data_IF_501339192760
#
_entry.id   IF_501339192760
#
_cell.length_a   1.000
_cell.length_b   1.000
_cell.length_c   1.000
_cell.angle_alpha   90.00
_cell.angle_beta   90.00
_cell.angle_gamma   90.00
#
_symmetry.space_group_name_H-M   'P 1'
#
loop_
_entity.id
_entity.type
_entity.pdbx_description
1 polymer ?
#
# COMPACT_ATOMS: atom_id res chain seq x y z
N UNK A 1 16.50 12.42 -21.19
CA UNK A 1 15.18 13.20 -20.76
C UNK A 1 14.84 11.89 -19.73
N UNK A 2 14.57 12.28 -18.43
CA UNK A 2 14.46 11.45 -17.73
C UNK A 2 12.81 11.17 -17.42
N UNK A 3 12.35 9.74 -17.95
CA UNK A 3 10.69 9.40 -17.86
C UNK A 3 9.95 10.07 -16.45
N UNK A 4 9.44 10.86 -17.05
CA UNK A 4 8.40 11.61 -15.85
C UNK A 4 7.44 10.42 -15.24
N UNK A 5 7.06 9.48 -15.47
CA UNK A 5 6.35 8.54 -14.74
C UNK A 5 7.02 7.60 -14.01
N UNK A 6 6.76 7.00 -12.91
CA UNK A 6 7.24 6.24 -11.73
C UNK A 6 6.17 5.59 -11.55
N UNK A 7 6.73 4.00 -11.36
CA UNK A 7 5.89 3.01 -10.82
C UNK A 7 6.59 2.12 -10.07
N UNK A 8 6.11 0.83 -9.21
CA UNK A 8 6.78 -0.17 -8.39
C UNK A 8 7.58 0.39 -7.47
N UNK A 9 7.84 1.76 -6.96
CA UNK A 9 8.12 2.06 -5.74
C UNK A 9 7.56 3.27 -5.55
N UNK A 10 8.03 4.15 -4.35
CA UNK A 10 7.29 5.03 -3.71
C UNK A 10 7.12 6.00 -4.61
N UNK A 11 6.36 6.81 -4.59
CA UNK A 11 6.19 8.15 -6.17
C UNK A 11 5.89 9.40 -4.69
N UNK A 12 6.58 10.20 -5.02
CA UNK A 12 6.83 11.68 -4.07
C UNK A 12 7.25 12.53 -4.70
N UNK A 13 7.00 14.15 -4.80
CA UNK A 13 7.55 15.31 -5.38
C UNK A 13 6.72 15.25 -7.02
N UNK A 14 7.70 15.51 -7.90
CA UNK A 14 7.06 15.50 -9.22
C UNK A 14 6.39 14.47 -9.85
N UNK A 15 6.58 13.35 -9.17
CA UNK A 15 6.03 11.78 -9.67
C UNK A 15 4.84 12.19 -8.98
N UNK A 16 4.34 12.87 -7.82
CA UNK A 16 3.11 12.51 -7.26
C UNK A 16 1.81 13.36 -7.68
N UNK A 17 0.78 12.84 -7.96
CA UNK A 17 -0.05 13.28 -8.85
C UNK A 17 -1.55 12.95 -7.45
N UNK A 18 -2.20 13.79 -8.12
CA UNK A 18 -3.71 14.30 -7.14
C UNK A 18 -3.69 13.92 -5.67
N UNK A 19 -4.77 13.65 -5.00
CA UNK A 19 -5.08 13.30 -3.67
C UNK A 19 -5.19 14.61 -2.74
N UNK A 20 -5.35 15.67 -3.43
CA UNK A 20 -5.36 17.03 -2.56
C UNK A 20 -6.18 16.89 -1.48
N UNK A 21 -6.93 16.24 -1.94
CA UNK A 21 -8.40 15.56 -0.56
C UNK A 21 -8.12 14.67 0.73
N UNK A 22 -7.09 13.72 0.32
CA UNK A 22 -6.85 13.15 0.70
C UNK A 22 -5.39 13.34 2.09
N UNK A 23 -4.62 13.78 1.49
CA UNK A 23 -3.70 14.73 1.96
C UNK A 23 -4.24 15.96 2.88
N UNK A 24 -4.87 16.68 2.43
CA UNK A 24 -5.60 17.60 3.30
C UNK A 24 -6.07 17.33 4.71
N UNK A 25 -6.91 15.65 4.56
CA UNK A 25 -7.75 14.87 5.29
C UNK A 25 -6.11 14.58 6.24
N UNK A 26 -5.48 13.78 5.70
CA UNK A 26 -4.37 13.39 6.74
C UNK A 26 -3.54 14.48 7.72
N UNK A 27 -3.86 15.27 7.01
CA UNK A 27 -2.71 16.57 7.62
C UNK A 27 -3.50 17.47 8.82
N UNK A 28 -4.94 17.75 8.39
CA UNK A 28 -6.02 17.46 9.79
C UNK A 28 -5.77 16.53 10.52
N UNK A 29 -5.64 15.26 10.17
CA UNK A 29 -6.07 14.47 11.27
C UNK A 29 -4.49 14.76 12.18
N UNK A 30 -3.42 14.98 11.42
CA UNK A 30 -1.70 14.55 12.41
C UNK A 30 -2.20 16.24 13.12
N UNK A 31 -2.61 17.20 12.80
CA UNK A 31 -2.79 18.50 13.55
C UNK A 31 -3.69 18.10 14.27
N UNK A 32 -4.38 17.10 15.34
CA UNK A 32 -5.58 16.83 16.00
C UNK A 32 -4.54 15.98 16.88
N UNK A 33 -5.28 15.56 18.29
CA UNK A 33 -4.98 14.70 19.20
C UNK A 33 -5.57 12.97 18.43
N UNK A 34 -5.88 13.15 17.05
CA UNK A 34 -6.52 11.82 16.36
C UNK A 34 -5.39 11.04 15.59
N UNK A 35 -5.83 10.20 14.94
CA UNK A 35 -4.98 8.77 14.18
C UNK A 35 -5.28 8.52 12.81
N UNK A 36 -4.84 7.88 12.06
CA UNK A 36 -5.60 8.01 10.87
C UNK A 36 -5.16 6.45 10.65
N UNK A 37 -6.37 5.85 9.68
CA UNK A 37 -6.56 4.42 9.24
C UNK A 37 -6.93 4.51 7.95
N UNK A 38 -5.92 3.86 7.22
CA UNK A 38 -5.73 4.15 5.65
C UNK A 38 -6.28 2.81 5.06
N UNK A 39 -7.07 3.02 4.05
CA UNK A 39 -7.99 2.10 3.96
C UNK A 39 -7.89 1.79 1.82
N UNK A 40 -7.21 1.00 1.76
CA UNK A 40 -7.20 0.83 0.28
C UNK A 40 -6.75 -0.34 -0.35
N UNK A 41 -7.39 -0.97 -1.53
CA UNK A 41 -6.59 -2.42 -2.44
C UNK A 41 -5.10 -1.86 -2.61
N UNK A 42 -4.43 -2.88 -2.81
CA UNK A 42 -2.89 -2.60 -2.89
C UNK A 42 -2.89 -1.79 -4.41
N UNK A 43 -1.24 -1.77 -4.24
CA UNK A 43 -0.97 -0.38 -5.47
C UNK A 43 -1.47 0.80 -5.56
N UNK A 44 -2.30 0.95 -4.57
CA UNK A 44 -3.48 2.40 -4.89
C UNK A 44 -2.54 3.69 -4.15
N UNK A 45 -1.47 3.17 -4.26
CA UNK A 45 -0.11 4.43 -3.05
C UNK A 45 -0.11 5.38 -2.50
N UNK A 46 -1.01 4.21 -1.17
CA UNK A 46 -0.77 4.76 0.56
C UNK A 46 0.38 4.98 1.04
N UNK A 47 1.07 4.19 0.77
CA UNK A 47 2.79 4.57 1.11
C UNK A 47 3.10 6.18 0.78
N UNK A 48 2.89 6.41 -0.31
CA UNK A 48 3.26 7.73 -1.28
C UNK A 48 2.69 8.61 -1.28
N UNK A 49 1.37 8.58 -0.44
CA UNK A 49 0.17 9.63 -0.13
C UNK A 49 1.08 9.82 1.48
N UNK A 50 0.87 8.77 2.39
CA UNK A 50 2.05 9.55 3.61
C UNK A 50 2.72 9.96 3.50
N UNK A 51 4.02 9.17 2.24
CA UNK A 51 5.42 9.84 2.65
C UNK A 51 5.25 11.60 1.87
N UNK A 52 4.93 11.70 0.35
CA UNK A 52 4.13 12.97 0.34
C UNK A 52 3.75 14.08 1.04
N UNK A 53 2.47 13.91 2.31
CA UNK A 53 1.88 14.05 3.31
C UNK A 53 2.79 14.41 4.04
N UNK A 54 3.92 13.61 4.73
CA UNK A 54 5.20 14.01 5.80
C UNK A 54 5.69 14.91 5.78
N UNK A 55 6.35 14.52 4.05
CA UNK A 55 7.11 15.40 3.90
C UNK A 55 7.55 16.91 4.13
N UNK A 56 6.60 17.81 4.53
CA UNK A 56 6.33 19.19 4.74
C UNK A 56 6.19 19.07 6.36
N UNK A 57 6.03 17.93 7.02
CA UNK A 57 5.93 18.01 8.17
C UNK A 57 6.97 17.91 9.14
N UNK A 58 7.35 19.26 9.54
CA UNK A 58 8.54 19.15 10.89
C UNK A 58 8.48 18.27 12.41
N UNK A 59 7.85 16.79 12.25
CA UNK A 59 7.91 16.28 13.48
C UNK A 59 8.82 15.20 13.33
N UNK A 60 9.15 14.42 14.38
CA UNK A 60 10.00 12.98 14.27
C UNK A 60 8.26 11.71 13.56
N UNK A 61 9.24 10.96 13.15
CA UNK A 61 8.45 10.34 12.24
C UNK A 61 9.06 8.87 12.20
N UNK A 62 8.33 7.82 13.21
CA UNK A 62 8.76 6.10 13.23
C UNK A 62 8.00 5.41 12.38
N UNK A 63 8.27 4.89 11.08
CA UNK A 63 8.19 4.49 10.36
C UNK A 63 8.33 2.53 10.19
N UNK A 64 7.18 1.81 10.64
CA UNK A 64 7.50 -0.13 10.76
C UNK A 64 7.18 -0.76 9.53
N UNK A 65 7.26 -1.60 9.03
CA UNK A 65 6.71 -2.17 7.95
C UNK A 65 6.32 -4.09 8.73
N UNK A 66 4.89 -4.16 8.87
CA UNK A 66 4.70 -5.39 9.67
C UNK A 66 4.63 -6.62 9.28
N UNK A 67 5.15 -6.34 7.77
CA UNK A 67 5.36 -7.96 7.14
C UNK A 67 6.82 -8.53 7.25
N UNK A 68 7.81 -7.55 8.08
CA UNK A 68 9.44 -7.83 8.68
C UNK A 68 8.96 -8.24 9.84
N UNK A 69 7.72 -8.05 10.32
CA UNK A 69 7.78 -8.15 11.98
C UNK A 69 7.24 -9.96 12.27
N UNK A 70 7.78 -10.51 12.91
CA UNK A 70 7.89 -12.05 13.27
C UNK A 70 7.28 -12.38 14.35
N UNK A 71 7.54 -11.60 15.62
CA UNK A 71 6.99 -11.36 17.02
C UNK A 71 6.80 -9.95 17.85
N UNK A 72 6.28 -9.96 18.89
CA UNK A 72 5.95 -8.88 19.39
C UNK A 72 7.56 -8.19 19.94
N UNK A 73 8.33 -9.26 20.28
CA UNK A 73 9.76 -8.62 20.83
C UNK A 73 10.32 -8.24 19.71
N UNK A 74 10.05 -8.42 18.24
CA UNK A 74 10.59 -7.80 17.01
C UNK A 74 10.09 -6.51 16.54
N UNK A 75 8.77 -6.28 16.61
CA UNK A 75 8.24 -5.10 17.04
C UNK A 75 9.00 -3.94 17.57
N UNK A 76 9.29 -4.67 19.27
CA UNK A 76 9.52 -3.33 20.12
C UNK A 76 11.02 -3.41 19.88
N UNK A 77 12.10 -4.04 18.87
CA UNK A 77 13.29 -4.07 18.53
C UNK A 77 13.25 -3.13 17.40
N UNK A 78 12.38 -3.10 16.67
CA UNK A 78 11.80 -2.46 15.27
C UNK A 78 11.30 -0.89 15.91
N UNK A 79 10.85 -0.41 16.51
CA UNK A 79 10.91 0.39 17.43
C UNK A 79 12.10 1.20 18.02
N UNK A 80 12.11 0.46 18.58
CA UNK A 80 13.65 0.95 19.32
C UNK A 80 14.61 1.37 18.23
N UNK A 81 14.92 0.54 17.30
CA UNK A 81 15.68 0.95 16.20
C UNK A 81 15.86 2.26 15.70
N UNK A 82 14.23 2.73 15.69
CA UNK A 82 13.71 3.10 14.62
C UNK A 82 14.07 4.91 15.62
N UNK A 83 13.70 4.64 16.96
CA UNK A 83 13.80 5.88 17.88
C UNK A 83 14.93 5.95 18.11
N UNK A 84 16.81 5.32 18.27
CA UNK A 84 17.90 5.24 18.35
C UNK A 84 18.79 6.41 17.03
N UNK A 85 17.37 5.71 16.12
CA UNK A 85 18.30 6.33 14.64
C UNK A 85 17.75 8.30 14.70
N UNK A 86 16.82 8.19 15.49
CA UNK A 86 16.21 9.50 15.52
C UNK A 86 16.98 10.39 16.90
N UNK A 87 17.31 9.20 17.66
CA UNK A 87 17.77 10.15 18.95
C UNK A 87 18.99 9.46 19.42
N UNK A 88 20.02 10.23 19.30
CA UNK A 88 21.37 9.49 20.09
C UNK A 88 21.51 9.24 20.98
N UNK A 89 22.51 8.17 21.43
CA UNK A 89 22.41 7.77 22.71
C UNK A 89 22.36 8.07 24.24
N UNK A 90 22.94 9.63 23.88
CA UNK A 90 23.51 10.30 25.00
C UNK A 90 21.70 11.13 25.41
N UNK A 91 21.22 11.49 24.33
CA UNK A 91 20.06 12.14 24.33
C UNK A 91 18.74 11.49 24.67
N UNK A 92 19.02 9.89 24.31
CA UNK A 92 17.87 8.40 24.48
C UNK A 92 17.86 8.08 25.86
N UNK A 93 18.94 8.46 26.69
CA UNK A 93 19.28 7.73 28.19
C UNK A 93 17.70 8.57 28.79
N UNK A 94 17.91 9.81 28.83
CA UNK A 94 16.77 10.35 29.41
C UNK A 94 15.42 10.00 29.16
N UNK A 95 14.84 8.77 28.59
CA UNK A 95 13.78 8.46 27.61
C UNK A 95 13.48 6.88 28.56
N UNK A 96 14.70 6.74 28.73
CA UNK A 96 14.84 5.37 29.13
C UNK A 96 14.66 5.25 30.58
N UNK A 97 15.00 6.07 31.31
CA UNK A 97 14.96 6.11 32.86
C UNK A 97 13.82 5.62 33.31
N UNK A 98 13.01 5.00 32.51
CA UNK A 98 11.35 4.91 32.78
C UNK A 98 11.09 2.63 32.52
N UNK A 99 12.08 2.51 31.64
CA UNK A 99 12.35 0.92 30.97
C UNK A 99 12.17 -0.17 32.11
N UNK A 100 11.69 -0.96 32.32
CA UNK A 100 11.44 -2.41 33.15
C UNK A 100 12.59 -3.09 32.49
N UNK A 101 12.70 -3.14 31.45
CA UNK A 101 13.81 -4.68 30.19
C UNK A 101 14.36 -3.25 29.61
N UNK A 102 15.54 -2.93 29.96
CA UNK A 102 16.51 -2.29 29.26
C UNK A 102 17.55 -3.38 28.03
N UNK A 103 16.95 -2.65 26.49
CA UNK A 103 17.72 -2.72 25.77
C UNK A 103 19.35 -3.48 25.55
N UNK A 104 19.69 -4.08 25.28
CA UNK A 104 21.00 -3.99 24.95
C UNK A 104 21.25 -3.15 23.16
N UNK A 105 22.26 -2.27 23.31
CA UNK A 105 21.70 -1.39 22.24
C UNK A 105 23.75 -1.68 21.37
N UNK A 106 23.92 -1.68 20.57
CA UNK A 106 24.79 -1.37 19.65
C UNK A 106 24.49 -1.11 18.43
N UNK A 107 25.92 -0.89 17.58
CA UNK A 107 25.85 -0.12 16.32
C UNK A 107 26.49 -1.13 15.47
N UNK A 108 26.60 -1.53 14.45
CA UNK A 108 26.56 -2.10 13.17
C UNK A 108 27.77 -1.53 12.39
N UNK A 109 29.08 -2.13 12.82
CA UNK A 109 30.32 -1.13 12.09
C UNK A 109 30.71 -1.14 10.71
N UNK A 110 29.80 -1.02 9.96
CA UNK A 110 29.65 -0.98 8.30
C UNK A 110 28.92 0.38 8.35
N UNK A 111 27.61 -0.16 9.00
CA UNK A 111 26.86 0.73 8.25
C UNK A 111 26.04 2.07 9.35
N UNK A 112 26.76 2.27 10.65
CA UNK A 112 26.80 2.85 11.76
C UNK A 112 25.01 2.48 12.40
N UNK A 113 24.28 1.64 12.15
CA UNK A 113 22.98 1.44 12.17
C UNK A 113 22.59 1.02 13.91
N UNK A 114 21.99 1.17 14.29
CA UNK A 114 22.03 0.79 15.46
C UNK A 114 20.88 -1.06 15.74
N UNK A 115 21.57 -1.73 16.41
CA UNK A 115 20.81 -3.06 17.02
C UNK A 115 20.47 -2.94 18.19
N UNK A 116 19.20 -3.51 18.39
CA UNK A 116 18.71 -3.55 19.08
C UNK A 116 18.38 -5.08 19.37
N UNK A 117 18.50 -5.61 20.85
CA UNK A 117 18.15 -7.06 21.43
C UNK A 117 17.90 -7.18 22.71
N UNK A 118 17.12 -8.10 22.97
CA UNK A 118 17.21 -8.22 24.64
C UNK A 118 17.33 -9.33 24.95
N UNK A 119 17.74 -9.71 26.14
CA UNK A 119 17.78 -10.98 27.04
C UNK A 119 17.14 -11.66 26.90
N UNK A 120 17.36 -13.00 26.65
CA UNK A 120 16.59 -14.09 26.30
C UNK A 120 15.89 -14.40 27.13
N UNK A 121 14.28 -15.14 27.26
CA UNK A 121 13.13 -15.03 28.27
C UNK A 121 12.84 -13.86 28.79
N UNK A 122 13.30 -12.58 28.35
CA UNK A 122 12.24 -11.09 28.86
C UNK A 122 11.01 -11.64 28.90
N UNK A 123 9.87 -10.64 29.71
CA UNK A 123 8.60 -10.86 29.34
C UNK A 123 8.38 -9.77 27.97
N UNK A 124 7.90 -10.35 27.08
CA UNK A 124 7.39 -9.90 25.74
C UNK A 124 6.45 -8.63 25.97
N UNK A 125 5.30 -8.85 26.85
CA UNK A 125 4.16 -7.76 27.01
C UNK A 125 5.16 -6.77 27.62
N UNK A 126 5.99 -6.79 28.75
CA UNK A 126 6.80 -5.74 29.34
C UNK A 126 7.78 -4.88 28.46
N UNK A 127 8.86 -5.59 27.53
CA UNK A 127 9.37 -5.19 26.17
C UNK A 127 8.37 -4.43 25.49
N UNK A 128 7.52 -4.72 25.04
CA UNK A 128 6.57 -4.14 24.21
C UNK A 128 5.91 -2.98 24.60
N UNK A 129 5.61 -2.66 25.98
CA UNK A 129 4.69 -1.82 26.96
C UNK A 129 6.17 -0.64 26.79
N UNK A 130 7.21 -1.04 27.01
CA UNK A 130 8.60 -0.25 27.29
C UNK A 130 8.70 0.39 25.96
N UNK A 131 9.12 -0.04 25.12
CA UNK A 131 9.18 0.29 23.50
C UNK A 131 7.80 1.40 23.42
N UNK A 132 7.38 1.30 23.59
CA UNK A 132 5.61 2.22 22.93
C UNK A 132 5.29 3.77 24.14
N UNK A 133 6.17 3.20 25.73
CA UNK A 133 6.14 4.11 26.66
C UNK A 133 7.24 4.98 26.25
N UNK A 134 8.63 4.66 26.04
CA UNK A 134 9.64 5.41 25.10
C UNK A 134 9.22 6.50 24.16
N UNK A 135 8.22 6.03 23.12
CA UNK A 135 7.56 6.62 22.37
C UNK A 135 6.97 7.94 22.29
N UNK A 136 6.07 7.19 23.66
CA UNK A 136 5.12 8.61 24.24
C UNK A 136 6.14 9.58 24.52
N UNK A 137 7.04 9.10 25.38
CA UNK A 137 7.47 10.63 26.70
C UNK A 137 8.49 10.83 25.55
N UNK A 138 8.90 10.53 24.01
CA UNK A 138 9.58 10.72 22.80
C UNK A 138 8.80 11.91 22.61
N UNK A 139 7.37 12.32 22.19
CA UNK A 139 7.10 13.24 21.56
C UNK A 139 6.88 14.57 21.85
N UNK A 140 6.88 15.12 22.83
CA UNK A 140 6.99 16.09 23.71
C UNK A 140 5.82 17.26 23.08
N UNK A 141 6.07 18.40 23.03
CA UNK A 141 5.44 18.96 22.25
C UNK A 141 4.66 19.40 21.04
N UNK A 142 5.62 18.46 20.72
CA UNK A 142 5.21 17.85 18.63
C UNK A 142 4.74 16.66 19.13
N UNK A 143 4.04 16.00 18.49
CA UNK A 143 3.48 14.71 18.91
C UNK A 143 4.43 13.95 17.86
N UNK A 144 4.70 12.90 18.58
CA UNK A 144 5.88 11.84 17.19
C UNK A 144 4.72 11.18 16.19
N UNK A 145 5.12 11.10 15.22
CA UNK A 145 4.16 10.39 14.06
C UNK A 145 4.61 8.96 14.17
N UNK A 146 4.25 7.54 14.16
CA UNK A 146 4.18 6.77 13.93
C UNK A 146 2.99 5.61 13.01
N UNK A 147 4.02 5.38 11.96
CA UNK A 147 2.95 4.73 10.84
C UNK A 147 3.45 3.19 10.91
N UNK A 148 2.65 2.21 10.84
CA UNK A 148 2.68 1.22 11.11
C UNK A 148 2.18 1.12 9.44
N UNK A 149 2.98 0.23 8.38
CA UNK A 149 2.51 -0.35 6.82
C UNK A 149 1.91 -1.82 7.43
N UNK A 150 1.08 -2.44 6.18
CA UNK A 150 0.61 -3.57 6.31
C UNK A 150 0.29 -3.77 7.79
N UNK A 151 -0.77 -3.00 8.67
CA UNK A 151 -0.65 -3.19 10.23
C UNK A 151 -1.88 -4.68 10.27
N UNK A 152 -2.36 -5.15 9.42
CA UNK A 152 -3.45 -6.35 9.98
C UNK A 152 -2.14 -7.44 9.44
N UNK A 153 -0.98 -7.74 9.29
CA UNK A 153 -0.15 -8.61 10.15
C UNK A 153 -0.05 -9.08 11.37
N UNK A 154 0.20 -7.66 11.94
CA UNK A 154 -0.05 -8.03 13.33
C UNK A 154 -1.16 -9.30 13.88
N UNK A 155 -2.07 -9.32 13.36
CA UNK A 155 -2.76 -10.23 14.08
C UNK A 155 -2.88 -11.06 13.87
N UNK A 156 -1.73 -12.03 13.26
CA UNK A 156 -1.29 -12.90 12.81
C UNK A 156 -0.39 -13.51 13.66
N UNK A 157 0.65 -12.18 14.19
CA UNK A 157 1.59 -12.70 14.98
C UNK A 157 1.55 -13.10 16.08
N UNK A 158 0.65 -12.91 17.33
CA UNK A 158 0.32 -13.55 18.52
C UNK A 158 -0.87 -13.37 18.78
N UNK A 159 -1.31 -14.39 19.32
CA UNK A 159 -2.96 -14.45 19.95
C UNK A 159 -3.17 -13.43 21.01
N UNK A 160 -4.01 -12.36 20.48
CA UNK A 160 -4.31 -11.02 21.73
C UNK A 160 -3.71 -10.10 21.42
N UNK A 161 -2.28 -10.18 20.29
CA UNK A 161 -1.86 -8.95 20.55
C UNK A 161 -2.35 -7.80 20.28
N UNK A 162 -3.62 -7.82 19.04
CA UNK A 162 -4.42 -6.83 19.15
C UNK A 162 -5.24 -6.05 20.20
N UNK A 163 -5.57 -6.73 21.51
CA UNK A 163 -6.07 -6.21 22.20
C UNK A 163 -4.87 -5.31 23.19
N UNK A 164 -3.75 -6.02 23.05
CA UNK A 164 -2.34 -5.68 23.85
C UNK A 164 -1.96 -4.09 23.28
N UNK A 165 -1.79 -4.15 21.59
CA UNK A 165 -1.83 -2.80 21.45
C UNK A 165 -2.55 -1.77 21.39
N UNK A 166 -4.02 -2.18 21.50
CA UNK A 166 -4.93 -1.28 21.73
C UNK A 166 -5.08 -0.65 22.50
N UNK A 167 -5.23 -1.69 23.93
CA UNK A 167 -4.64 -1.24 25.38
C UNK A 167 -3.29 0.19 25.66
N UNK A 168 -2.14 -0.13 24.95
CA UNK A 168 -1.55 0.77 25.07
C UNK A 168 -1.61 2.17 24.24
N UNK A 169 -1.74 1.55 22.69
CA UNK A 169 -1.89 2.43 22.35
C UNK A 169 -3.14 4.09 22.46
N UNK A 170 -4.10 3.58 23.13
CA UNK A 170 -5.32 4.32 23.17
C UNK A 170 -5.29 5.06 24.78
N UNK A 171 -3.76 5.23 25.38
CA UNK A 171 -3.53 5.76 26.40
C UNK A 171 -2.67 7.23 25.95
N UNK A 172 -1.94 7.12 24.80
CA UNK A 172 -0.99 7.93 24.31
C UNK A 172 -1.74 9.50 23.70
N UNK A 173 -1.15 10.20 24.34
CA UNK A 173 -1.65 11.58 24.13
C UNK A 173 -0.68 12.25 23.06
N UNK A 174 0.79 12.00 23.04
CA UNK A 174 2.01 12.71 22.49
C UNK A 174 2.10 11.67 21.35
N UNK A 175 1.55 10.85 20.63
CA UNK A 175 1.81 10.01 19.48
C UNK A 175 0.60 10.22 18.23
N UNK A 176 0.80 10.72 17.36
CA UNK A 176 -0.29 10.38 16.01
C UNK A 176 0.21 8.83 15.15
N UNK A 177 -0.76 8.07 15.32
CA UNK A 177 -0.71 6.87 14.65
C UNK A 177 -0.94 6.96 13.38
N UNK A 178 -0.97 6.58 12.36
CA UNK A 178 -1.25 5.96 10.68
C UNK A 178 -0.96 4.71 10.57
N UNK A 179 -2.30 4.07 10.27
CA UNK A 179 -1.87 2.52 10.32
C UNK A 179 -3.14 2.29 9.00
N UNK A 180 -1.92 1.95 8.43
CA UNK A 180 -2.55 1.03 6.73
C UNK A 180 -2.00 -0.34 6.11
N UNK A 181 -2.95 -0.31 5.41
CA UNK A 181 -2.68 -2.33 5.15
C UNK A 181 -3.10 -2.25 3.82
N UNK A 182 -2.84 -3.20 2.75
CA UNK A 182 -2.98 -3.43 1.51
C UNK A 182 -4.33 -4.64 1.68
N UNK A 183 -5.02 -5.11 2.60
CA UNK A 183 -5.89 -6.35 2.92
C UNK A 183 -6.85 -5.35 3.11
N UNK A 184 -7.67 -4.57 1.97
CA UNK A 184 -9.14 -4.14 2.66
C UNK A 184 -10.07 -4.68 3.21
N UNK A 185 -9.99 -5.83 2.82
CA UNK A 185 -11.13 -6.92 4.00
C UNK A 185 -10.93 -6.83 5.18
N UNK A 186 -9.82 -6.79 5.27
CA UNK A 186 -9.13 -7.06 6.65
C UNK A 186 -8.92 -5.88 7.59
N UNK A 187 -8.34 -5.02 7.06
CA UNK A 187 -8.65 -3.08 7.16
C UNK A 187 -10.36 -2.96 7.65
N UNK A 188 -10.93 -3.13 6.58
CA UNK A 188 -12.49 -3.02 7.05
C UNK A 188 -12.91 -3.92 8.66
N UNK A 189 -12.51 -5.30 8.47
CA UNK A 189 -12.68 -6.01 9.11
C UNK A 189 -12.20 -5.26 10.84
N UNK A 190 -11.44 -5.02 10.68
CA UNK A 190 -10.23 -4.49 12.02
C UNK A 190 -10.56 -3.00 12.21
N UNK A 191 -11.26 -1.79 11.82
CA UNK A 191 -11.41 -0.92 12.06
C UNK A 191 -12.91 -0.20 11.75
N UNK A 192 -14.02 -1.14 11.67
CA UNK A 192 -15.00 -0.80 10.68
C UNK A 192 -15.91 -1.59 11.44
N UNK A 193 -15.56 -2.90 11.88
CA UNK A 193 -16.34 -3.61 12.38
C UNK A 193 -16.05 -3.77 14.50
N UNK A 194 -17.77 -3.29 15.16
CA UNK A 194 -18.39 -3.52 16.37
C UNK A 194 -17.19 -4.58 17.57
N UNK A 195 -16.97 -5.63 16.98
CA UNK A 195 -16.25 -6.35 17.54
C UNK A 195 -14.60 -6.49 17.58
N UNK A 196 -14.38 -5.61 16.98
CA UNK A 196 -12.87 -5.24 17.09
C UNK A 196 -11.99 -4.69 17.83
N UNK A 197 -11.50 -4.83 18.48
CA UNK A 197 -10.13 -4.03 19.50
C UNK A 197 -10.20 -2.58 18.73
N UNK A 198 -9.98 -2.46 17.46
CA UNK A 198 -9.54 -1.03 17.03
C UNK A 198 -10.38 -0.77 16.69
N UNK A 199 -11.75 -0.83 16.86
CA UNK A 199 -13.01 -0.09 16.20
C UNK A 199 -13.33 1.21 16.54
N UNK A 200 -13.26 2.53 15.44
CA UNK A 200 -13.03 3.26 16.05
C UNK A 200 -11.95 4.06 16.53
N UNK A 201 -10.91 3.49 16.35
CA UNK A 201 -9.36 4.01 16.91
C UNK A 201 -9.00 5.16 15.86
N UNK A 202 -9.39 5.57 14.80
CA UNK A 202 -8.74 6.44 13.77
C UNK A 202 -9.77 6.76 12.57
N UNK A 203 -9.19 8.04 12.35
CA UNK A 203 -10.47 8.55 11.10
C UNK A 203 -9.89 8.05 9.60
N UNK A 204 -10.53 7.19 9.51
CA UNK A 204 -10.94 6.01 8.19
C UNK A 204 -11.00 6.79 7.12
N UNK A 205 -9.87 6.80 6.34
CA UNK A 205 -9.01 7.80 4.86
C UNK A 205 -9.47 6.47 4.06
N UNK A 206 -10.03 6.36 2.80
CA UNK A 206 -10.10 5.33 1.80
C UNK A 206 -9.24 6.47 0.50
N UNK A 207 -8.62 5.31 0.08
CA UNK A 207 -8.01 5.51 -0.81
C UNK A 207 -8.83 5.22 -2.22
N UNK A 208 -9.26 5.64 -3.53
CA UNK A 208 -9.44 5.16 -4.31
C UNK A 208 -8.99 5.56 -5.68
N UNK A 209 -9.15 5.32 -6.61
CA UNK A 209 -8.79 5.37 -7.86
C UNK A 209 -8.54 7.15 -8.31
N UNK A 210 -7.77 7.78 -8.99
CA UNK A 210 -7.41 8.80 -9.54
C UNK A 210 -8.84 9.39 -10.39
N UNK A 211 -9.23 10.31 -9.97
CA UNK A 211 -10.17 10.80 -10.95
C UNK A 211 -9.51 10.58 -12.06
N UNK A 212 -10.55 10.83 -13.04
CA UNK A 212 -9.71 10.89 -14.53
C UNK A 212 -8.97 12.12 -15.07
N UNK A 213 -9.95 13.25 -15.29
CA UNK A 213 -9.75 13.97 -15.42
C UNK A 213 -8.19 14.99 -14.59
N UNK A 214 -8.11 14.70 -13.27
CA UNK A 214 -6.72 14.68 -12.76
C UNK A 214 -5.40 14.27 -13.37
N UNK A 215 -6.12 12.45 -13.70
CA UNK A 215 -4.72 11.67 -14.12
C UNK A 215 -4.54 12.16 -15.55
N UNK A 216 -5.69 12.47 -16.27
CA UNK A 216 -5.40 13.34 -17.34
C UNK A 216 -4.58 14.03 -17.70
N UNK A 217 -4.90 15.13 -16.86
CA UNK A 217 -3.70 16.50 -16.86
C UNK A 217 -2.73 16.29 -16.51
N UNK A 218 -2.29 15.13 -15.34
CA UNK A 218 -0.95 14.93 -15.14
C UNK A 218 -0.49 14.05 -16.12
N UNK A 219 -1.08 13.38 -16.98
CA UNK A 219 -0.25 12.44 -18.57
C UNK A 219 -0.50 13.45 -19.49
N UNK A 220 -1.13 14.12 -19.71
CA UNK A 220 -0.93 15.46 -21.09
C UNK A 220 0.02 16.47 -20.28
N UNK A 221 0.18 16.95 -19.49
CA UNK A 221 1.22 17.94 -19.01
C UNK A 221 3.00 17.32 -19.00
N UNK A 222 3.05 15.58 -19.06
CA UNK A 222 4.46 15.04 -18.45
C UNK A 222 4.52 14.52 -19.74
N UNK A 223 4.14 14.11 -21.33
CA UNK A 223 4.33 13.76 -22.43
C UNK A 223 5.11 14.80 -23.59
N UNK A 224 5.68 14.05 -24.54
CA UNK A 224 6.88 14.76 -24.63
C UNK A 224 5.71 16.40 -25.41
N UNK A 225 6.45 17.70 -25.11
CA UNK A 225 5.80 18.95 -25.80
C UNK A 225 5.49 18.96 -27.54
N UNK A 226 6.89 18.56 -28.27
CA UNK A 226 6.93 17.83 -29.40
C UNK A 226 5.80 17.49 -30.03
N UNK A 227 4.78 17.09 -29.41
CA UNK A 227 3.93 16.11 -29.75
C UNK A 227 2.62 17.23 -29.80
N UNK A 228 1.42 17.40 -30.70
CA UNK A 228 0.76 18.13 -31.05
C UNK A 228 -0.31 17.80 -29.41
N UNK A 229 -0.83 19.09 -28.89
CA UNK A 229 -1.44 18.78 -27.58
C UNK A 229 -3.04 17.89 -27.94
N UNK A 230 -3.67 17.87 -29.12
CA UNK A 230 -4.63 17.16 -29.47
C UNK A 230 -3.91 14.93 -29.66
N UNK A 231 -2.94 15.15 -29.86
CA UNK A 231 -2.30 13.67 -29.88
C UNK A 231 -1.97 13.38 -28.15
N UNK A 232 -1.56 14.44 -27.57
CA UNK A 232 -1.25 14.01 -26.09
C UNK A 232 -2.65 13.93 -25.37
N UNK A 233 -3.43 14.57 -25.66
CA UNK A 233 -5.03 14.41 -25.13
C UNK A 233 -5.46 12.90 -25.74
N UNK A 234 -5.50 12.09 -26.42
CA UNK A 234 -5.95 10.69 -27.12
C UNK A 234 -4.92 10.12 -26.47
N UNK A 235 -3.87 9.83 -26.30
CA UNK A 235 -2.39 8.77 -25.41
C UNK A 235 -3.04 8.87 -24.53
N UNK A 236 -3.37 10.21 -23.19
CA UNK A 236 -4.06 9.83 -22.48
C UNK A 236 -5.15 9.16 -21.82
N UNK A 237 -6.16 9.52 -22.72
CA UNK A 237 -7.54 9.30 -23.08
C UNK A 237 -7.47 7.64 -22.90
N UNK A 238 -6.55 7.13 -24.16
CA UNK A 238 -6.18 5.85 -24.31
C UNK A 238 -5.62 4.84 -23.27
N UNK A 239 -4.81 5.57 -22.44
CA UNK A 239 -4.60 4.74 -21.45
C UNK A 239 -5.29 4.58 -20.14
N UNK A 240 -5.84 5.96 -19.66
CA UNK A 240 -6.87 5.95 -18.95
C UNK A 240 -8.36 4.53 -19.23
N UNK A 241 -8.28 5.08 -20.17
CA UNK A 241 -9.54 3.53 -20.59
C UNK A 241 -9.27 2.50 -20.38
N UNK A 242 -8.04 1.81 -20.83
CA UNK A 242 -7.53 0.35 -20.50
C UNK A 242 -6.96 0.47 -19.35
N UNK A 243 -6.73 1.22 -18.62
CA UNK A 243 -5.96 1.21 -17.12
C UNK A 243 -7.44 1.30 -15.98
N UNK A 244 -8.64 1.93 -16.41
CA UNK A 244 -9.47 2.01 -15.62
C UNK A 244 -9.00 3.43 -14.45
N UNK A 245 -7.84 4.43 -14.47
CA UNK A 245 -7.58 5.40 -13.80
C UNK A 245 -7.03 4.39 -12.70
N UNK A 246 -6.49 3.33 -12.48
CA UNK A 246 -5.95 2.57 -11.45
C UNK A 246 -4.53 3.14 -11.41
N UNK A 247 -3.93 3.55 -9.97
CA UNK A 247 -2.83 4.59 -9.87
C UNK A 247 -1.67 3.51 -10.68
N UNK A 248 -1.47 2.60 -10.23
CA UNK A 248 0.10 1.78 -10.77
C UNK A 248 0.20 1.79 -11.80
N UNK A 249 -1.03 0.54 -12.65
CA UNK A 249 -1.20 0.45 -14.29
C UNK A 249 -1.02 1.66 -15.02
N UNK A 250 -1.71 2.70 -14.75
CA UNK A 250 -1.41 4.20 -15.38
C UNK A 250 -0.51 4.85 -15.39
N UNK A 251 0.62 4.44 -14.39
CA UNK A 251 1.58 5.18 -14.57
C UNK A 251 3.06 4.07 -15.19
N UNK A 252 2.88 2.60 -14.99
CA UNK A 252 3.28 1.89 -15.66
C UNK A 252 3.03 1.94 -17.42
N UNK A 253 1.62 1.98 -18.06
CA UNK A 253 1.36 2.12 -19.17
C UNK A 253 2.12 3.69 -19.41
N UNK A 254 1.90 4.58 -18.73
CA UNK A 254 2.04 5.75 -19.36
C UNK A 254 4.09 5.68 -19.18
N UNK A 255 4.78 5.57 -18.42
CA UNK A 255 5.99 5.10 -18.76
C UNK A 255 6.30 4.43 -19.53
N UNK A 256 5.70 3.11 -20.19
CA UNK A 256 6.05 2.76 -21.43
C UNK A 256 6.14 3.18 -22.49
N UNK A 257 4.68 4.13 -22.95
CA UNK A 257 4.69 4.85 -23.92
C UNK A 257 5.65 6.10 -24.28
N UNK A 258 5.75 6.62 -22.84
CA UNK A 258 6.62 7.60 -23.04
C UNK A 258 8.30 6.82 -23.46
N UNK A 259 8.48 5.79 -22.86
CA UNK A 259 9.53 5.16 -23.49
C UNK A 259 9.65 5.25 -25.04
N UNK A 260 8.69 4.55 -25.45
CA UNK A 260 8.51 3.80 -27.11
C UNK A 260 8.50 5.18 -27.68
N UNK A 261 7.93 6.45 -27.25
CA UNK A 261 7.56 7.68 -27.92
C UNK A 261 9.11 8.51 -28.46
N UNK A 262 10.02 8.27 -27.19
CA UNK A 262 11.33 8.53 -27.33
C UNK A 262 12.18 7.64 -28.34
N UNK A 263 11.71 6.44 -28.62
CA UNK A 263 12.71 5.72 -29.35
C UNK A 263 12.12 6.05 -30.80
N UNK A 264 10.64 6.03 -30.64
CA UNK A 264 10.51 5.67 -32.76
C UNK A 264 10.03 6.87 -33.13
N UNK A 265 9.21 8.35 -32.01
CA UNK A 265 8.47 8.92 -32.19
C UNK A 265 7.33 9.08 -33.39
N UNK A 266 6.89 7.86 -33.42
CA UNK A 266 5.50 7.56 -33.88
C UNK A 266 4.80 7.29 -32.76
N UNK A 267 3.16 8.25 -33.42
CA UNK A 267 1.92 8.14 -32.28
C UNK A 267 0.56 6.99 -32.69
N UNK A 268 1.00 6.62 -33.80
CA UNK A 268 0.05 5.59 -34.30
C UNK A 268 -0.24 4.56 -33.26
N UNK A 269 -0.96 3.89 -32.98
CA UNK A 269 -0.95 2.97 -32.20
C UNK A 269 0.42 2.26 -30.83
N UNK A 270 0.69 3.54 -30.42
CA UNK A 270 1.91 3.74 -29.60
C UNK A 270 1.06 3.20 -28.26
N UNK A 271 -0.08 3.51 -27.73
CA UNK A 271 -0.50 2.21 -26.48
C UNK A 271 -1.02 1.07 -26.82
N UNK A 272 -1.22 0.22 -27.54
CA UNK A 272 -1.32 -0.72 -27.90
C UNK A 272 -0.55 -1.16 -28.25
N UNK A 273 0.94 -0.77 -29.00
CA UNK A 273 2.52 -1.31 -28.81
C UNK A 273 2.83 -0.92 -27.07
N UNK A 274 2.66 -0.35 -26.42
CA UNK A 274 3.20 -0.06 -25.25
C UNK A 274 2.25 -1.50 -23.98
N UNK A 275 1.16 -1.88 -24.50
CA UNK A 275 0.03 -2.66 -23.56
C UNK A 275 1.01 -4.01 -23.93
N UNK A 276 1.18 -4.48 -25.40
CA UNK A 276 1.27 -5.75 -26.27
C UNK A 276 2.94 -5.77 -25.18
N UNK A 277 3.69 -4.90 -25.57
CA UNK A 277 5.29 -4.91 -24.68
C UNK A 277 5.49 -5.40 -23.11
N UNK A 278 4.31 -4.41 -22.56
CA UNK A 278 4.51 -5.37 -20.69
C UNK A 278 3.78 -6.47 -20.53
N UNK A 279 2.43 -6.49 -21.59
CA UNK A 279 2.02 -8.90 -21.73
C UNK A 279 3.28 -9.14 -22.02
N UNK A 280 3.69 -9.19 -23.07
CA UNK A 280 5.03 -9.95 -23.50
C UNK A 280 6.33 -9.51 -22.54
N UNK A 281 6.49 -8.80 -21.96
CA UNK A 281 7.27 -8.89 -20.65
C UNK A 281 7.15 -9.23 -19.30
N UNK A 282 5.47 -9.69 -18.72
CA UNK A 282 4.84 -10.41 -18.05
C UNK A 282 4.72 -11.85 -17.81
N UNK A 283 4.86 -12.34 -19.58
CA UNK A 283 4.25 -13.07 -20.03
C UNK A 283 4.84 -14.76 -19.07
N UNK A 284 5.75 -14.93 -18.30
CA UNK A 284 6.65 -15.69 -17.52
C UNK A 284 5.44 -15.71 -16.23
N UNK A 285 5.75 -14.54 -15.59
CA UNK A 285 4.93 -13.83 -14.74
C UNK A 285 3.33 -14.38 -14.80
N UNK A 286 2.80 -14.44 -15.73
CA UNK A 286 1.38 -14.61 -16.06
C UNK A 286 1.30 -15.84 -16.20
N UNK A 287 1.45 -16.79 -17.07
CA UNK A 287 1.53 -17.69 -17.08
C UNK A 287 2.17 -18.85 -16.12
N UNK A 288 3.28 -18.51 -14.87
CA UNK A 288 3.49 -19.28 -13.63
C UNK A 288 2.01 -18.97 -12.67
N UNK A 289 1.33 -17.92 -12.43
CA UNK A 289 0.13 -17.50 -12.07
C UNK A 289 -0.89 -18.17 -12.41
N UNK A 290 -0.61 -18.49 -13.92
CA UNK A 290 -2.46 -19.17 -13.95
C UNK A 290 -2.13 -20.39 -14.23
N UNK A 291 -1.07 -21.06 -13.93
CA UNK A 291 -0.90 -22.54 -14.10
C UNK A 291 -1.08 -22.91 -12.59
N UNK A 292 -0.65 -21.86 -11.51
CA UNK A 292 -0.70 -22.39 -9.96
C UNK A 292 -2.58 -22.17 -9.96
N UNK A 293 -3.08 -22.02 -10.30
CA UNK A 293 -4.80 -22.11 -10.61
C UNK A 293 -5.07 -22.97 -10.56
N UNK A 294 -6.42 -23.58 -10.03
CA UNK A 294 -6.79 -24.55 -10.16
C UNK A 294 -8.06 -24.60 -11.26
N UNK A 295 -8.70 -25.87 -12.04
CA UNK A 295 -9.70 -25.22 -12.89
C UNK A 295 -10.88 -24.81 -12.88
N UNK A 296 -11.52 -24.47 -11.53
CA UNK A 296 -12.51 -23.52 -11.60
C UNK A 296 -12.46 -22.20 -11.40
N UNK A 297 -11.32 -21.68 -10.63
CA UNK A 297 -10.82 -20.54 -10.78
C UNK A 297 -10.11 -19.40 -12.52
N UNK A 298 -9.93 -20.61 -13.21
CA UNK A 298 -9.33 -19.98 -14.79
C UNK A 298 -10.49 -20.01 -15.20
N UNK A 299 -11.52 -20.73 -15.40
CA UNK A 299 -12.79 -20.83 -15.77
C UNK A 299 -13.84 -19.73 -15.54
N UNK A 300 -13.70 -19.31 -14.29
CA UNK A 300 -14.21 -17.81 -13.70
C UNK A 300 -13.76 -16.69 -14.28
N UNK A 301 -12.38 -17.02 -13.94
CA UNK A 301 -11.61 -15.53 -14.72
C UNK A 301 -11.77 -15.34 -16.47
N UNK A 302 -12.03 -16.98 -17.26
CA UNK A 302 -12.36 -16.51 -18.68
C UNK A 302 -13.58 -15.60 -18.30
N UNK A 303 -14.69 -16.22 -17.98
CA UNK A 303 -15.95 -15.72 -17.68
C UNK A 303 -15.96 -14.49 -17.43
N UNK A 304 -15.33 -13.79 -16.41
CA UNK A 304 -14.90 -12.53 -16.30
C UNK A 304 -14.28 -11.52 -17.42
N UNK A 305 -14.02 -12.34 -18.74
CA UNK A 305 -13.49 -10.63 -19.27
C UNK A 305 -14.56 -10.20 -20.18
N UNK A 306 -16.02 -10.91 -20.47
CA UNK A 306 -16.71 -10.86 -20.99
C UNK A 306 -17.54 -10.12 -19.80
N UNK A 307 -17.36 -9.02 -19.83
CA UNK A 307 -17.60 -7.96 -18.26
C UNK A 307 -19.09 -7.97 -17.99
N UNK A 308 -19.87 -8.10 -18.80
CA UNK A 308 -21.68 -7.76 -18.76
C UNK A 308 -21.91 -9.53 -18.46
N UNK A 309 -21.41 -10.27 -18.44
CA UNK A 309 -22.13 -11.42 -18.13
C UNK A 309 -21.73 -12.09 -16.17
N UNK A 310 -22.89 -11.97 -15.26
CA UNK A 310 -22.42 -12.90 -13.85
C UNK A 310 -22.01 -14.27 -14.36
N UNK A 311 -20.65 -14.33 -13.46
CA UNK A 311 -19.96 -15.73 -13.70
C UNK A 311 -20.95 -16.59 -12.89
N UNK A 312 -21.94 -16.82 -12.71
CA UNK A 312 -22.77 -17.86 -12.33
C UNK A 312 -24.20 -17.49 -13.08
N UNK A 313 -24.58 -17.06 -14.43
CA UNK A 313 -25.20 -17.39 -15.77
C UNK A 313 -24.63 -18.55 -16.28
N UNK A 314 -25.70 -19.60 -16.61
CA UNK A 314 -25.29 -20.90 -18.07
C UNK A 314 -23.82 -21.53 -17.32
N UNK A 315 -23.74 -21.71 -16.23
CA UNK A 315 -23.05 -21.99 -15.81
C UNK A 315 -23.26 -24.04 -15.02
N UNK A 316 -22.13 -25.05 -15.87
CA UNK A 316 -22.52 -26.16 -15.31
C UNK A 316 -22.07 -26.64 -13.92
N UNK A 317 -21.61 -25.37 -13.41
CA UNK A 317 -20.64 -25.59 -11.97
C UNK A 317 -21.49 -24.89 -11.22
N UNK A 318 -22.09 -26.02 -9.90
CA UNK A 318 -22.65 -25.25 -8.35
C UNK A 318 -22.54 -23.80 -8.34
N UNK A 319 -23.49 -22.96 -8.09
CA UNK A 319 -23.18 -21.13 -7.81
C UNK A 319 -22.08 -20.98 -6.36
N UNK A 320 -22.44 -22.20 -5.78
CA UNK A 320 -21.45 -22.33 -4.33
C UNK A 320 -20.05 -22.65 -4.35
N UNK A 321 -19.75 -23.09 -5.53
CA UNK A 321 -18.41 -23.45 -6.01
C UNK A 321 -17.68 -22.39 -6.80
N UNK A 322 -18.37 -21.66 -7.55
CA UNK A 322 -18.21 -20.10 -8.34
C UNK A 322 -17.95 -18.92 -7.10
N UNK A 323 -18.80 -19.27 -6.09
CA UNK A 323 -19.11 -18.17 -4.96
C UNK A 323 -17.45 -18.00 -4.42
N UNK A 324 -17.11 -19.69 -3.83
CA UNK A 324 -15.67 -19.80 -3.40
C UNK A 324 -14.48 -19.71 -4.26
N UNK A 325 -14.58 -19.36 -5.62
CA UNK A 325 -13.32 -19.18 -6.58
C UNK A 325 -13.05 -17.59 -6.09
N UNK A 326 -14.69 -16.96 -6.94
CA UNK A 326 -14.22 -15.70 -6.55
C UNK A 326 -13.88 -15.02 -5.04
N UNK A 327 -14.51 -15.32 -4.09
CA UNK A 327 -13.58 -15.26 -2.56
C UNK A 327 -12.12 -15.75 -2.97
N UNK A 328 -11.82 -16.53 -3.37
CA UNK A 328 -10.17 -17.00 -3.43
C UNK A 328 -9.52 -15.75 -4.44
N UNK A 329 -9.86 -15.85 -5.39
CA UNK A 329 -9.61 -14.59 -6.48
C UNK A 329 -9.64 -13.25 -5.74
N UNK A 330 -10.46 -12.85 -4.92
CA UNK A 330 -10.06 -11.45 -4.01
C UNK A 330 -9.66 -11.76 -3.46
N UNK A 331 -9.36 -12.45 -2.38
CA UNK A 331 -8.19 -12.87 -1.55
C UNK A 331 -6.84 -12.53 -1.74
N UNK A 332 -6.76 -13.07 -3.27
CA UNK A 332 -5.24 -13.81 -3.86
C UNK A 332 -5.03 -11.94 -4.62
N UNK A 333 -6.11 -11.37 -4.31
CA UNK A 333 -5.72 -9.90 -4.92
C UNK A 333 -5.98 -9.96 -6.73
N UNK A 334 -6.22 -10.85 -7.24
CA UNK A 334 -6.49 -10.84 -8.44
C UNK A 334 -7.67 -10.66 -8.99
N UNK A 335 -8.99 -10.38 -8.32
CA UNK A 335 -9.97 -9.53 -8.62
C UNK A 335 -10.22 -8.88 -7.42
N UNK A 336 -10.69 -7.62 -7.75
CA UNK A 336 -11.35 -6.86 -6.98
C UNK A 336 -13.13 -6.75 -7.24
N UNK A 337 -13.93 -6.37 -6.00
CA UNK A 337 -15.14 -6.34 -5.96
C UNK A 337 -15.98 -4.75 -5.48
N UNK A 338 -16.34 -4.26 -6.47
CA UNK A 338 -17.22 -3.31 -6.15
C UNK A 338 -18.50 -3.11 -7.08
N UNK A 339 -19.12 -3.56 -6.62
CA UNK A 339 -20.46 -4.12 -6.90
C UNK A 339 -20.72 -5.05 -7.75
N UNK A 340 -19.25 -4.89 -9.05
CA UNK A 340 -19.26 -6.36 -9.68
C UNK A 340 -17.91 -6.86 -9.31
N UNK A 341 -17.47 -7.89 -9.48
CA UNK A 341 -16.55 -8.67 -9.94
C UNK A 341 -15.44 -8.19 -11.10
N UNK A 342 -13.86 -7.81 -11.16
CA UNK A 342 -13.14 -7.08 -12.09
C UNK A 342 -11.77 -7.54 -12.07
N UNK A 343 -11.32 -7.96 -13.17
CA UNK A 343 -9.63 -7.70 -12.74
C UNK A 343 -8.84 -6.62 -12.10
N UNK A 344 -8.16 -7.26 -11.47
CA UNK A 344 -7.33 -5.68 -10.45
C UNK A 344 -6.53 -5.18 -11.66
N UNK A 345 -5.54 -6.26 -12.31
CA UNK A 345 -4.14 -5.91 -13.23
C UNK A 345 -5.21 -6.34 -14.78
N UNK A 346 -5.21 -5.53 -15.60
CA UNK A 346 -5.84 -5.06 -16.71
C UNK A 346 -4.86 -5.77 -17.86
N UNK A 347 -3.34 -6.01 -17.64
CA UNK A 347 -2.25 -6.81 -18.68
C UNK A 347 -2.36 -7.97 -18.39
N UNK A 348 -2.79 -8.64 -17.21
CA UNK A 348 -3.15 -9.86 -16.69
C UNK A 348 -4.94 -10.48 -17.37
N UNK A 349 -5.51 -9.34 -17.39
CA UNK A 349 -6.71 -9.51 -18.04
C UNK A 349 -6.58 -9.42 -19.70
N UNK A 350 -5.58 -8.82 -20.28
CA UNK A 350 -5.16 -8.50 -21.42
C UNK A 350 -4.64 -9.96 -22.25
N UNK A 351 -3.66 -10.73 -21.47
CA UNK A 351 -2.92 -11.60 -21.22
C UNK A 351 -3.48 -13.08 -21.66
N UNK A 352 -4.79 -12.71 -20.54
CA UNK A 352 -5.98 -14.03 -20.33
C UNK A 352 -6.72 -13.92 -21.83
N UNK A 353 -7.15 -12.90 -22.32
CA UNK A 353 -7.89 -12.71 -23.22
C UNK A 353 -7.07 -13.49 -24.45
N UNK A 354 -6.14 -13.16 -24.78
CA UNK A 354 -4.98 -13.67 -25.92
C UNK A 354 -5.04 -15.38 -26.12
N UNK A 355 -5.26 -15.85 -24.52
CA UNK A 355 -5.21 -17.54 -24.14
C UNK A 355 -6.28 -17.88 -24.95
N UNK A 356 -7.50 -17.31 -24.79
CA UNK A 356 -8.87 -17.20 -25.43
C UNK A 356 -9.32 -17.70 -27.03
N UNK A 357 -8.10 -16.72 -27.66
CA UNK A 357 -7.69 -16.65 -29.08
C UNK A 357 -7.09 -17.66 -29.88
N UNK A 358 -6.30 -18.66 -28.70
CA UNK A 358 -5.63 -19.41 -29.39
C UNK A 358 -6.59 -20.98 -29.41
#
# INVERSE_FOLDING_TARGET
MDNPFKFGSIVEGPYFTDRSRERAILRQVLDSPNHAVLISPRRYGKSSLVVETLRDVKRDVIAVNMQAVTSSTKLAEALYRKFFTLHPLEKARHFLSGVRIVPTVSFNPVSGAPEVSFVPDSDRQVILEDAFNVLENSGGKKRLIVVFDEFPEILQLEKGLDKILRSIMQEHKNINYILMGSQEEMMKKNFLRKKSPFYHFGVPIHLDKIPAPDFRDYIVQRLPSTLQEESRCHIADDILAFTDCHPYYTQQLAFQVWFELQQTGNVSGIVESAISHIVQSHDFDYSRLWESMNKTNRMVLMKLIDEDTPPMENSEIPASTIFSALKRLVSSGILIKKGKYRYDDPFFKKWVLQLRNI
#
